data_IF_082799981633
#
_entry.id   IF_082799981633
#
_cell.length_a   1.000
_cell.length_b   1.000
_cell.length_c   1.000
_cell.angle_alpha   90.00
_cell.angle_beta   90.00
_cell.angle_gamma   90.00
#
_symmetry.space_group_name_H-M   'P 1'
#
loop_
_entity.id
_entity.type
_entity.pdbx_description
1 polymer ?
#
# COMPACT_ATOMS: atom_id res chain seq x y z
N UNK A 1 -3.88 21.27 -8.78
CA UNK A 1 -4.54 21.83 -7.58
C UNK A 1 -4.72 21.44 -7.07
N UNK A 2 -4.02 22.06 -5.48
CA UNK A 2 -3.88 21.51 -4.29
C UNK A 2 -4.84 22.03 -3.45
N UNK A 3 -5.69 20.82 -2.53
CA UNK A 3 -6.79 21.05 -1.55
C UNK A 3 -6.32 21.53 0.12
N UNK A 4 -6.29 22.54 0.44
CA UNK A 4 -5.83 23.04 1.30
C UNK A 4 -6.86 22.93 2.71
N UNK A 5 -6.68 21.81 3.71
CA UNK A 5 -7.23 21.48 4.32
C UNK A 5 -7.03 22.71 6.37
N UNK A 6 -7.91 23.09 6.94
CA UNK A 6 -7.97 23.85 7.66
C UNK A 6 -7.64 23.05 8.99
N UNK A 7 -6.13 23.58 9.78
CA UNK A 7 -5.64 22.65 11.03
C UNK A 7 -7.27 21.94 11.69
N UNK A 8 -8.28 22.50 11.68
CA UNK A 8 -9.06 22.21 13.48
C UNK A 8 -9.74 20.39 12.18
N UNK A 9 -9.69 20.74 10.84
CA UNK A 9 -10.44 19.77 9.97
C UNK A 9 -9.08 18.69 9.99
N UNK A 10 -7.74 18.93 9.59
CA UNK A 10 -7.04 18.16 9.54
C UNK A 10 -6.50 17.26 10.79
N UNK A 11 -7.08 18.09 11.70
CA UNK A 11 -6.58 17.10 13.35
C UNK A 11 -7.84 15.94 13.19
N UNK A 12 -8.91 16.45 13.22
CA UNK A 12 -10.26 15.17 12.88
C UNK A 12 -9.97 14.47 12.16
N UNK A 13 -9.52 14.54 10.98
CA UNK A 13 -9.30 13.68 9.64
C UNK A 13 -8.32 12.39 10.14
N UNK A 14 -7.07 13.12 11.01
CA UNK A 14 -6.16 12.08 11.44
C UNK A 14 -6.68 11.27 12.84
N UNK A 15 -7.69 11.59 13.21
CA UNK A 15 -7.91 11.26 14.53
C UNK A 15 -9.10 10.02 14.07
N UNK A 16 -9.68 10.56 12.96
CA UNK A 16 -10.84 9.72 12.74
C UNK A 16 -10.27 8.45 11.73
N UNK A 17 -8.83 8.58 11.10
CA UNK A 17 -8.30 7.81 10.35
C UNK A 17 -7.62 6.93 10.67
N UNK A 18 -7.29 6.34 12.51
CA UNK A 18 -6.61 5.74 13.12
C UNK A 18 -5.49 5.27 13.40
N UNK A 19 -4.83 6.22 12.65
CA UNK A 19 -3.10 5.72 12.41
C UNK A 19 -3.20 5.40 10.41
N UNK A 20 -3.74 5.33 10.14
CA UNK A 20 -3.96 5.20 8.62
C UNK A 20 -3.60 6.45 7.86
N UNK A 21 -3.14 6.34 6.54
CA UNK A 21 -3.15 7.08 6.03
C UNK A 21 -4.37 8.12 5.56
N UNK A 22 -4.06 9.20 5.69
CA UNK A 22 -5.48 10.49 5.85
C UNK A 22 -5.60 10.35 3.99
N UNK A 23 -5.03 10.05 3.16
CA UNK A 23 -5.70 10.22 2.05
C UNK A 23 -6.07 8.65 1.43
N UNK A 24 -5.99 7.88 2.31
CA UNK A 24 -6.29 6.43 1.57
C UNK A 24 -7.24 6.43 2.57
N UNK A 25 -7.67 6.84 3.86
CA UNK A 25 -8.83 7.02 4.49
C UNK A 25 -9.98 7.69 4.01
N UNK A 26 -9.70 8.94 3.54
CA UNK A 26 -10.66 9.77 2.97
C UNK A 26 -11.36 9.09 1.46
N UNK A 27 -10.14 8.28 0.54
CA UNK A 27 -10.68 7.57 -0.54
C UNK A 27 -11.50 6.82 -0.15
N UNK A 28 -11.42 6.29 1.02
CA UNK A 28 -12.31 4.84 1.46
C UNK A 28 -13.46 5.31 1.64
N UNK A 29 -14.11 6.98 2.13
CA UNK A 29 -15.44 7.52 2.64
C UNK A 29 -16.01 7.72 1.75
N UNK A 30 -15.07 7.88 0.35
CA UNK A 30 -16.10 8.35 -1.43
C UNK A 30 -15.62 7.42 -2.50
N UNK A 31 -15.42 6.29 -2.13
CA UNK A 31 -14.97 5.21 -2.77
C UNK A 31 -16.80 5.18 -3.25
N UNK A 32 -17.29 4.60 -2.48
CA UNK A 32 -18.97 4.06 -2.79
C UNK A 32 -19.18 5.06 -3.95
N UNK A 33 -19.21 6.27 -3.84
CA UNK A 33 -19.20 7.55 -4.91
C UNK A 33 -18.83 7.87 -6.12
N UNK A 34 -17.24 6.65 -6.50
CA UNK A 34 -17.17 6.91 -7.12
C UNK A 34 -16.99 5.77 -8.46
N UNK A 35 -17.26 5.82 -9.89
CA UNK A 35 -17.37 4.80 -10.79
C UNK A 35 -16.09 3.69 -10.70
N UNK A 36 -16.11 2.47 -10.83
CA UNK A 36 -15.15 1.92 -10.60
C UNK A 36 -13.96 1.60 -11.11
N UNK A 37 -14.04 2.82 -12.42
CA UNK A 37 -12.76 3.33 -13.14
C UNK A 37 -12.29 4.11 -12.58
N UNK A 38 -12.75 5.07 -12.11
CA UNK A 38 -12.29 6.20 -11.54
C UNK A 38 -11.64 5.76 -9.93
N UNK A 39 -11.66 4.34 -9.10
CA UNK A 39 -11.01 3.77 -8.08
C UNK A 39 -10.01 3.03 -8.97
N UNK A 40 -9.85 2.45 -9.57
CA UNK A 40 -8.96 2.11 -9.74
C UNK A 40 -7.66 2.64 -10.47
N UNK A 41 -8.04 3.86 -11.28
CA UNK A 41 -7.25 4.94 -11.75
C UNK A 41 -6.64 5.88 -10.49
N UNK A 42 -7.31 5.90 -9.19
CA UNK A 42 -6.95 6.24 -8.31
C UNK A 42 -5.80 5.94 -7.32
N UNK A 43 -6.30 4.30 -7.39
CA UNK A 43 -5.50 3.52 -6.63
C UNK A 43 -4.31 3.60 -7.39
N UNK A 44 -4.14 3.36 -8.69
CA UNK A 44 -2.60 2.89 -9.46
C UNK A 44 -2.16 4.28 -9.28
N UNK A 45 -2.63 5.66 -9.12
CA UNK A 45 -2.26 7.21 -9.11
C UNK A 45 -1.31 6.82 -7.54
N UNK A 46 -2.30 6.48 -6.73
CA UNK A 46 -1.51 6.46 -4.98
C UNK A 46 -0.64 5.43 -4.98
N UNK A 47 -0.61 4.02 -6.08
CA UNK A 47 0.75 3.02 -5.97
C UNK A 47 1.50 3.94 -6.55
N UNK A 48 1.70 4.26 -7.28
CA UNK A 48 2.47 5.48 -8.26
C UNK A 48 3.37 6.46 -6.99
N UNK A 49 2.68 7.04 -6.56
CA UNK A 49 3.10 8.25 -5.59
C UNK A 49 3.60 7.69 -4.05
N UNK A 50 3.02 6.64 -3.82
CA UNK A 50 3.43 5.94 -2.79
C UNK A 50 4.85 5.25 -2.69
N UNK A 51 4.87 4.81 -3.88
CA UNK A 51 6.43 4.13 -4.35
C UNK A 51 7.56 5.41 -4.73
N UNK A 52 7.02 6.16 -5.09
CA UNK A 52 8.18 7.38 -5.08
C UNK A 52 8.69 8.04 -4.26
N UNK A 53 7.51 8.18 -3.19
CA UNK A 53 7.75 8.36 -1.78
C UNK A 53 8.75 7.75 -0.74
N UNK A 54 8.79 6.13 -1.20
CA UNK A 54 9.11 5.14 -0.38
C UNK A 54 10.95 5.14 -0.72
N UNK A 55 11.05 5.38 -2.12
CA UNK A 55 12.20 5.53 -2.73
C UNK A 55 13.22 6.70 -2.29
N UNK A 56 12.37 7.75 -2.01
CA UNK A 56 12.89 9.32 -1.54
C UNK A 56 13.41 8.90 -0.17
N UNK A 57 12.63 8.21 0.46
CA UNK A 57 12.56 8.03 2.26
C UNK A 57 13.29 7.36 2.21
N UNK A 58 13.69 6.17 1.66
CA UNK A 58 14.95 5.02 1.50
C UNK A 58 15.98 6.13 1.79
N UNK A 59 16.30 6.72 0.45
CA UNK A 59 17.13 7.59 0.18
C UNK A 59 18.13 8.01 1.32
N UNK A 60 17.00 8.92 1.91
CA UNK A 60 17.52 9.62 2.88
C UNK A 60 17.72 8.85 4.23
N UNK A 61 17.13 8.04 3.88
CA UNK A 61 17.52 6.95 5.42
C UNK A 61 16.58 6.67 6.20
N UNK A 62 15.37 7.44 6.15
CA UNK A 62 14.41 7.47 6.73
C UNK A 62 13.41 5.96 6.69
N UNK A 63 14.58 5.09 7.41
CA UNK A 63 13.63 3.40 6.86
C UNK A 63 12.43 3.32 7.76
N UNK A 64 12.10 3.70 8.34
CA UNK A 64 10.37 3.51 8.80
C UNK A 64 9.78 4.23 8.05
N UNK A 65 9.96 5.01 7.83
CA UNK A 65 8.80 5.87 6.95
C UNK A 65 8.80 5.69 5.84
N UNK A 66 9.71 4.98 4.86
CA UNK A 66 10.07 4.22 3.64
C UNK A 66 9.36 2.64 3.91
N UNK A 67 9.35 1.81 4.73
CA UNK A 67 8.82 0.84 5.13
C UNK A 67 7.29 1.20 4.93
N UNK A 68 6.41 1.90 5.40
CA UNK A 68 5.07 2.41 5.24
C UNK A 68 4.30 2.78 3.97
N UNK A 69 5.79 3.16 3.07
CA UNK A 69 5.11 3.75 1.74
C UNK A 69 5.33 2.98 1.16
N UNK A 70 6.09 2.04 1.14
CA UNK A 70 6.58 0.47 0.21
C UNK A 70 5.19 -0.43 0.88
N UNK A 71 4.38 0.20 2.07
CA UNK A 71 3.48 -1.08 2.39
C UNK A 71 2.42 -0.37 1.24
N UNK A 72 2.16 0.99 1.67
CA UNK A 72 0.93 1.57 0.99
C UNK A 72 0.98 1.65 -0.67
N UNK A 73 2.29 1.67 -1.10
CA UNK A 73 2.54 1.14 -2.48
C UNK A 73 1.90 -0.20 -2.87
N UNK A 74 1.99 -1.14 -2.14
CA UNK A 74 1.75 -2.44 -2.48
C UNK A 74 0.00 -2.89 -1.93
N UNK A 75 -0.74 -2.55 -1.14
CA UNK A 75 -1.91 -2.25 -0.99
C UNK A 75 -2.69 -1.15 -2.10
N UNK A 76 -2.34 -0.13 -2.74
CA UNK A 76 -3.16 0.86 -3.19
C UNK A 76 -3.30 -0.34 -4.73
N UNK A 77 -1.90 -1.10 -5.12
CA UNK A 77 -1.96 -2.02 -6.22
C UNK A 77 -3.18 -3.03 -5.91
N UNK A 78 -3.10 -3.63 -4.63
CA UNK A 78 -4.22 -5.05 -4.19
C UNK A 78 -5.56 -4.42 -4.44
N UNK A 79 -5.76 -2.80 -4.31
CA UNK A 79 -6.97 -2.36 -3.94
C UNK A 79 -7.48 -2.03 -5.54
N UNK A 80 -6.27 -2.05 -6.15
CA UNK A 80 -6.68 -2.05 -7.96
C UNK A 80 -6.94 -3.26 -8.29
N UNK A 81 -6.65 -4.16 -8.10
CA UNK A 81 -6.51 -5.57 -8.66
C UNK A 81 -7.87 -6.23 -7.94
N UNK A 82 -8.08 -5.81 -7.14
CA UNK A 82 -9.09 -6.52 -6.31
C UNK A 82 -10.62 -5.98 -6.77
N UNK A 83 -10.68 -4.48 -6.84
CA UNK A 83 -11.75 -3.74 -7.67
C UNK A 83 -11.66 -4.05 -8.66
N UNK A 84 -11.11 -4.17 -9.52
CA UNK A 84 -11.35 -5.00 -11.24
C UNK A 84 -11.63 -6.34 -10.93
N UNK A 85 -11.45 -7.13 -9.97
CA UNK A 85 -11.69 -8.61 -10.24
C UNK A 85 -12.74 -8.64 -9.36
N UNK A 86 -13.36 -7.45 -8.66
CA UNK A 86 -14.90 -7.33 -7.88
C UNK A 86 -14.65 -8.19 -6.51
N UNK A 87 -12.84 -8.40 -6.06
CA UNK A 87 -12.93 -8.39 -4.78
C UNK A 87 -13.28 -7.91 -2.97
N UNK A 88 -13.51 -8.21 -2.22
CA UNK A 88 -13.43 -6.94 -1.65
C UNK A 88 -11.90 -6.63 -0.78
N UNK A 89 -11.60 -5.55 -0.84
CA UNK A 89 -10.23 -5.15 -0.13
C UNK A 89 -10.18 -4.11 0.65
N UNK A 90 -9.54 -3.08 1.22
CA UNK A 90 -9.27 -2.65 2.20
C UNK A 90 -8.46 -2.56 3.88
N UNK A 91 -8.67 -4.14 4.30
CA UNK A 91 -8.23 -4.51 5.57
C UNK A 91 -7.21 -5.35 5.38
N UNK A 92 -6.36 -5.55 6.33
CA UNK A 92 -5.32 -6.77 6.32
C UNK A 92 -6.05 -7.93 5.90
N UNK A 93 -7.10 -8.37 6.27
CA UNK A 93 -7.75 -9.74 5.73
C UNK A 93 -8.05 -9.80 4.65
N UNK A 94 -8.13 -8.67 3.72
CA UNK A 94 -8.91 -8.43 2.58
C UNK A 94 -7.62 -9.01 1.55
N UNK A 95 -6.40 -8.37 2.16
CA UNK A 95 -5.48 -8.38 1.25
C UNK A 95 -4.12 -9.94 1.45
N UNK A 96 -4.92 -10.54 2.41
CA UNK A 96 -4.62 -12.21 2.72
C UNK A 96 -5.52 -13.28 1.47
N UNK A 97 -6.66 -12.54 1.64
CA UNK A 97 -7.43 -12.65 0.72
C UNK A 97 -7.06 -12.92 -0.74
N UNK A 98 -6.84 -11.69 -1.14
CA UNK A 98 -6.17 -11.69 -2.14
C UNK A 98 -5.20 -11.71 -3.23
N UNK A 99 -3.94 -12.13 -1.99
CA UNK A 99 -2.47 -12.86 -2.28
C UNK A 99 -2.92 -14.25 -2.59
N UNK A 100 -3.46 -14.85 -1.48
CA UNK A 100 -3.84 -16.42 -1.96
C UNK A 100 -4.57 -16.60 -3.12
N UNK A 101 -5.71 -15.79 -3.47
CA UNK A 101 -6.07 -15.95 -4.60
C UNK A 101 -5.23 -15.95 -6.01
N UNK A 102 -4.50 -14.78 -5.93
CA UNK A 102 -3.49 -14.69 -7.23
C UNK A 102 -2.24 -16.00 -7.04
N UNK A 103 -2.33 -16.19 -5.82
CA UNK A 103 -1.24 -17.48 -5.38
C UNK A 103 -1.83 -18.50 -6.44
N UNK A 104 -2.89 -18.84 -5.75
CA UNK A 104 -3.94 -20.04 -6.71
C UNK A 104 -3.79 -20.31 -7.92
N UNK A 105 -4.23 -18.78 -8.89
CA UNK A 105 -4.00 -18.68 -10.14
C UNK A 105 -2.82 -19.24 -10.45
N UNK A 106 -1.77 -18.67 -10.18
CA UNK A 106 -0.41 -17.72 -10.79
C UNK A 106 0.94 -19.30 -10.29
N UNK A 107 0.52 -19.92 -9.57
CA UNK A 107 1.07 -20.93 -8.53
C UNK A 107 2.66 -20.15 -8.20
N UNK A 108 2.86 -18.79 -8.54
CA UNK A 108 3.98 -18.24 -7.94
C UNK A 108 4.18 -17.83 -6.61
N UNK A 109 5.06 -19.13 -5.79
CA UNK A 109 5.25 -19.19 -4.29
C UNK A 109 5.92 -16.82 -4.15
N UNK A 110 6.49 -16.95 -5.23
CA UNK A 110 7.29 -15.28 -4.89
C UNK A 110 6.37 -14.50 -4.56
N UNK A 111 4.94 -14.38 -5.08
CA UNK A 111 4.04 -13.40 -4.46
C UNK A 111 3.65 -13.51 -3.13
N UNK A 112 3.69 -14.61 -2.18
CA UNK A 112 3.61 -14.90 -0.87
C UNK A 112 4.53 -14.58 -0.32
N UNK A 113 5.56 -15.02 -0.49
CA UNK A 113 7.04 -14.22 -0.05
C UNK A 113 7.46 -12.65 0.29
N UNK A 114 6.96 -11.98 -0.95
CA UNK A 114 6.98 -10.77 -1.37
C UNK A 114 5.90 -9.82 -0.20
N UNK A 115 4.36 -10.89 -0.47
CA UNK A 115 3.63 -10.53 0.76
C UNK A 115 4.06 -10.41 2.18
N UNK A 116 4.65 -11.48 2.27
CA UNK A 116 5.17 -11.66 4.12
C UNK A 116 6.49 -10.62 3.86
N UNK A 117 7.15 -10.09 3.38
CA UNK A 117 8.34 -9.09 3.57
C UNK A 117 7.70 -7.69 3.38
N UNK A 118 6.32 -7.32 2.50
CA UNK A 118 5.77 -6.03 2.90
C UNK A 118 5.50 -5.87 4.44
N UNK A 119 4.76 -6.93 4.81
CA UNK A 119 3.97 -6.46 6.14
C UNK A 119 4.96 -6.17 7.12
N UNK A 120 6.12 -6.88 6.92
CA UNK A 120 7.38 -7.17 7.96
C UNK A 120 7.51 -5.77 7.75
N UNK A 121 7.96 -4.76 6.57
CA UNK A 121 8.28 -3.21 6.38
C UNK A 121 7.24 -2.19 7.17
N UNK A 122 5.94 -2.99 7.14
CA UNK A 122 4.93 -1.87 7.56
C UNK A 122 4.80 -2.29 9.36
N UNK A 123 5.32 -3.40 9.64
CA UNK A 123 5.38 -3.55 11.33
C UNK A 123 7.04 -2.79 11.60
N UNK A 124 7.65 -2.51 10.80
CA UNK A 124 8.88 -1.95 11.05
C UNK A 124 8.70 -0.33 11.38
N UNK A 125 7.98 0.19 10.59
CA UNK A 125 7.02 1.97 11.23
C UNK A 125 6.66 1.75 12.27
N UNK A 126 6.10 0.62 12.80
CA UNK A 126 5.35 1.04 14.35
C UNK A 126 6.45 0.38 15.66
N UNK A 127 7.27 -0.10 14.86
CA UNK A 127 8.28 -0.58 15.86
C UNK A 127 9.65 -0.86 15.65
N UNK A 128 10.35 -0.15 14.50
CA UNK A 128 11.74 0.38 14.21
C UNK A 128 12.45 -0.25 14.52
N UNK A 129 12.13 -2.05 14.33
CA UNK A 129 13.44 -2.93 14.67
C UNK A 129 14.30 -3.26 13.38
N UNK A 130 13.99 -3.05 12.24
CA UNK A 130 14.87 -3.37 11.72
C UNK A 130 16.23 -2.57 10.81
N UNK A 131 17.42 -3.09 10.78
CA UNK A 131 18.61 -2.45 10.60
C UNK A 131 18.55 -2.59 8.83
N UNK A 132 19.38 -1.58 8.09
CA UNK A 132 19.66 -1.11 6.90
C UNK A 132 19.70 -2.52 6.10
N UNK A 133 20.90 -3.33 6.60
CA UNK A 133 21.08 -4.45 5.64
C UNK A 133 19.78 -5.16 5.84
N UNK A 134 19.01 -5.75 6.38
CA UNK A 134 17.53 -6.40 6.60
C UNK A 134 16.83 -5.48 5.52
N UNK A 135 16.18 -4.50 5.48
CA UNK A 135 15.50 -3.45 4.99
C UNK A 135 16.12 -3.33 3.66
N UNK A 136 17.13 -3.64 2.76
CA UNK A 136 17.59 -3.68 1.38
C UNK A 136 16.72 -5.13 1.44
N UNK A 137 16.91 -6.16 2.13
CA UNK A 137 16.28 -7.30 1.46
C UNK A 137 14.69 -7.59 0.86
N UNK A 138 14.58 -6.74 2.16
CA UNK A 138 12.76 -6.33 2.14
C UNK A 138 12.33 -5.45 0.89
N UNK A 139 12.83 -4.27 0.96
CA UNK A 139 12.93 -3.42 -0.25
C UNK A 139 12.89 -4.24 -1.42
N UNK A 140 13.84 -4.98 -2.04
CA UNK A 140 14.01 -5.51 -3.32
C UNK A 140 12.98 -6.60 -3.38
N UNK A 141 12.92 -7.45 -2.55
CA UNK A 141 11.63 -8.66 -2.60
C UNK A 141 10.34 -7.83 -2.91
N UNK A 142 9.81 -6.56 -2.23
CA UNK A 142 8.79 -5.76 -2.39
C UNK A 142 8.71 -4.97 -3.87
N UNK A 143 9.77 -4.86 -4.23
CA UNK A 143 9.48 -4.06 -5.69
C UNK A 143 9.30 -5.24 -6.80
N UNK A 144 9.97 -6.63 -6.19
CA UNK A 144 9.85 -7.85 -7.45
C UNK A 144 8.09 -8.19 -7.39
N UNK A 145 7.67 -7.81 -6.15
CA UNK A 145 6.27 -8.34 -5.78
C UNK A 145 5.36 -6.98 -6.13
N UNK A 146 5.94 -5.95 -6.85
CA UNK A 146 5.05 -4.91 -7.45
C UNK A 146 5.23 -5.56 -8.86
N UNK A 147 6.32 -5.55 -8.97
CA UNK A 147 5.88 -5.60 -10.95
C UNK A 147 5.44 -7.51 -11.04
N UNK A 148 5.33 -8.14 -10.08
CA UNK A 148 4.26 -9.45 -10.33
C UNK A 148 2.92 -8.98 -10.53
N UNK A 149 2.56 -7.86 -9.67
CA UNK A 149 0.84 -7.47 -9.28
C UNK A 149 0.86 -6.73 -10.24
N UNK A 150 1.49 -5.89 -11.27
CA UNK A 150 1.67 -5.01 -12.39
C UNK A 150 1.09 -5.76 -13.41
N UNK A 151 1.86 -6.94 -13.50
CA UNK A 151 1.24 -7.69 -14.76
C UNK A 151 -0.31 -8.71 -14.54
N UNK A 152 -0.90 -9.02 -13.36
CA UNK A 152 -2.12 -9.31 -12.63
C UNK A 152 -3.37 -8.08 -12.16
N UNK A 153 -2.53 -6.35 -12.73
CA UNK A 153 -3.60 -5.37 -13.00
C UNK A 153 -4.16 -5.57 -13.77
#
# INVERSE_FOLDING_TARGET
MSLVISPPVAELLRKAAGGRDVEEFLLSLIAERLDPSERIDVYLALHEKHLREAESLYEKGDLSQAGEKYWGAVTALFNAIAEKRGMPHYSHRDYAVIIERLYQETGDEEILKGFTLAKRLHANFYHHFMERKSFDVHRREVLRLIEKLKKLE
#
